data_IF_894018990042
#
_entry.id   IF_894018990042
#
_cell.length_a   1.000
_cell.length_b   1.000
_cell.length_c   1.000
_cell.angle_alpha   90.00
_cell.angle_beta   90.00
_cell.angle_gamma   90.00
#
_symmetry.space_group_name_H-M   'P 1'
#
loop_
_entity.id
_entity.type
_entity.pdbx_description
1 polymer ?
#
# COMPACT_ATOMS: atom_id res chain seq x y z
N UNK A 1 2.87 -6.38 -4.39
CA UNK A 1 3.97 -5.95 -3.79
C UNK A 1 3.64 -6.21 -2.43
N UNK A 2 4.00 -6.22 -0.99
CA UNK A 2 3.17 -6.91 0.26
C UNK A 2 4.10 -5.63 1.31
N UNK A 3 3.42 -4.71 1.97
CA UNK A 3 4.01 -3.59 3.32
C UNK A 3 3.64 -4.60 4.73
N UNK A 4 4.00 -4.40 5.62
CA UNK A 4 3.86 -5.01 6.92
C UNK A 4 4.19 -3.92 8.27
N UNK A 5 3.02 -3.92 8.98
CA UNK A 5 3.30 -2.84 10.21
C UNK A 5 3.02 -3.69 11.31
N UNK A 6 3.71 -3.56 12.96
CA UNK A 6 3.73 -4.02 13.86
C UNK A 6 3.10 -3.06 14.94
N UNK A 7 2.01 -3.38 15.70
CA UNK A 7 1.48 -2.93 17.04
C UNK A 7 2.24 -3.44 18.44
N UNK A 8 2.20 -2.80 19.81
CA UNK A 8 2.95 -3.62 20.63
C UNK A 8 1.20 -3.90 21.51
N UNK A 9 0.89 -3.69 21.63
CA UNK A 9 -1.17 -4.60 21.49
C UNK A 9 -0.95 -5.71 21.14
N UNK A 10 -1.94 -6.49 21.69
CA UNK A 10 -2.22 -8.12 21.89
C UNK A 10 -2.77 -8.01 19.75
N UNK A 11 -2.21 -8.54 19.16
CA UNK A 11 -3.44 -8.71 17.83
C UNK A 11 -4.54 -9.01 17.61
N UNK A 12 -4.53 -10.14 18.48
CA UNK A 12 -6.11 -11.04 18.83
C UNK A 12 -7.33 -9.83 19.43
N UNK A 13 -6.78 -8.75 19.66
CA UNK A 13 -7.74 -7.52 20.41
C UNK A 13 -7.99 -6.89 19.16
N UNK A 14 -8.95 -5.97 19.31
CA UNK A 14 -9.24 -4.46 18.39
C UNK A 14 -8.21 -3.37 18.16
N UNK A 15 -7.58 -3.18 19.49
CA UNK A 15 -6.19 -2.39 19.63
C UNK A 15 -5.30 -2.90 18.92
N UNK A 16 -4.99 -4.16 18.90
CA UNK A 16 -4.00 -4.74 18.07
C UNK A 16 -4.17 -5.00 16.33
N UNK A 17 -5.55 -5.20 16.25
CA UNK A 17 -5.68 -5.41 14.60
C UNK A 17 -5.12 -3.73 13.79
N UNK A 18 -4.35 -4.21 12.87
CA UNK A 18 -3.93 -3.14 12.27
C UNK A 18 -4.93 -3.23 10.59
N UNK A 19 -5.39 -2.00 10.13
CA UNK A 19 -5.91 -1.97 8.86
C UNK A 19 -5.02 -1.18 8.02
N UNK A 20 -4.22 -1.34 6.60
CA UNK A 20 -4.09 -0.87 6.06
C UNK A 20 -4.90 0.05 5.42
N UNK A 21 -3.94 1.32 4.35
CA UNK A 21 -5.13 2.57 3.26
C UNK A 21 -3.87 3.41 2.40
N UNK A 22 -4.16 3.23 1.44
CA UNK A 22 -3.08 4.26 0.58
C UNK A 22 -4.01 5.90 0.84
N UNK A 23 -3.40 6.71 0.67
CA UNK A 23 -3.52 7.59 1.27
C UNK A 23 -2.38 9.20 0.24
N UNK A 24 -4.05 10.46 -0.54
CA UNK A 24 -3.23 11.21 -0.77
C UNK A 24 -2.01 11.74 0.41
N UNK A 25 -0.70 12.57 -0.46
CA UNK A 25 -0.75 12.95 -2.01
C UNK A 25 -0.33 11.63 -2.71
N UNK A 26 -0.04 9.94 -2.68
CA UNK A 26 -0.09 8.77 -3.00
C UNK A 26 -0.93 8.75 -4.17
N UNK A 27 -0.54 7.71 -5.49
CA UNK A 27 -1.32 7.30 -6.19
C UNK A 27 -2.55 6.45 -5.83
N UNK A 28 -3.73 6.82 -5.76
CA UNK A 28 -4.72 5.64 -5.25
C UNK A 28 -5.66 5.57 -6.33
N UNK A 29 -5.23 6.03 -7.87
CA UNK A 29 -6.40 5.94 -9.32
C UNK A 29 -6.01 4.74 -9.23
N UNK A 30 -4.21 4.05 -9.76
CA UNK A 30 -3.63 3.13 -10.53
C UNK A 30 -3.46 2.07 -9.25
N UNK A 31 -3.25 2.11 -8.12
CA UNK A 31 -2.92 1.18 -7.02
C UNK A 31 -3.98 0.91 -6.07
N UNK A 32 -4.87 -0.45 -5.72
CA UNK A 32 -5.31 -0.44 -4.35
C UNK A 32 -4.62 -1.27 -3.23
N UNK A 33 -4.91 -1.09 -1.98
CA UNK A 33 -3.93 -2.41 -1.11
C UNK A 33 -5.10 -2.97 -0.42
N UNK A 34 -5.27 -4.07 -0.31
CA UNK A 34 -5.82 -5.46 0.93
C UNK A 34 -5.49 -4.62 2.18
N UNK A 35 -6.89 -4.37 2.84
CA UNK A 35 -6.75 -3.42 4.40
C UNK A 35 -6.24 -4.19 5.07
N UNK A 36 -6.17 -6.06 5.13
CA UNK A 36 -5.97 -6.80 6.17
C UNK A 36 -4.60 -7.47 5.81
N UNK A 37 -4.20 -7.24 4.62
CA UNK A 37 -2.69 -8.36 4.53
C UNK A 37 -1.75 -7.25 3.84
N UNK A 38 -2.21 -5.96 3.56
CA UNK A 38 -1.05 -4.83 2.70
C UNK A 38 -0.11 -5.23 1.81
N UNK A 39 -1.35 -6.29 0.88
CA UNK A 39 -0.96 -6.59 -0.49
C UNK A 39 -1.27 -5.33 -1.29
N UNK A 40 -0.43 -4.60 -2.26
CA UNK A 40 -0.77 -3.98 -2.77
C UNK A 40 -0.86 -4.36 -4.56
N UNK A 41 -2.13 -4.21 -4.96
CA UNK A 41 -1.96 -4.78 -6.92
C UNK A 41 -2.23 -3.42 -7.71
N UNK A 42 -2.20 -3.80 -8.49
CA UNK A 42 -2.82 -2.95 -9.98
C UNK A 42 -4.26 -2.78 -9.58
N UNK A 43 -4.89 -1.76 -9.39
CA UNK A 43 -6.28 -1.37 -9.57
C UNK A 43 -7.01 -1.19 -11.07
N UNK A 44 -5.65 -0.79 -12.10
CA UNK A 44 -5.79 -0.75 -13.16
C UNK A 44 -5.32 -2.05 -13.93
N UNK A 45 -6.14 -2.41 -15.53
CA UNK A 45 -5.18 -3.30 -16.24
C UNK A 45 -3.50 -3.13 -17.09
N UNK A 46 -3.49 -1.69 -16.93
CA UNK A 46 -2.71 -1.15 -17.85
C UNK A 46 -1.49 -0.50 -17.47
N UNK A 47 -0.60 -0.44 -17.18
CA UNK A 47 0.54 1.03 -16.83
C UNK A 47 1.36 0.88 -18.27
N UNK A 48 1.03 2.46 -18.38
CA UNK A 48 1.82 2.72 -19.56
C UNK A 48 3.10 3.60 -18.98
N UNK A 49 4.26 2.80 -19.44
CA UNK A 49 5.70 3.34 -18.79
C UNK A 49 6.01 4.41 -20.05
N UNK A 50 5.76 4.76 -20.91
CA UNK A 50 5.56 5.65 -22.08
C UNK A 50 5.14 7.03 -20.92
N UNK A 51 3.79 7.11 -20.24
CA UNK A 51 3.15 7.72 -19.71
C UNK A 51 3.51 8.62 -18.47
N UNK A 52 3.87 6.81 -17.70
CA UNK A 52 4.68 7.01 -16.76
C UNK A 52 5.67 6.24 -15.66
N UNK A 53 6.82 6.06 -15.62
CA UNK A 53 7.95 4.96 -15.47
C UNK A 53 7.65 4.99 -13.69
N UNK A 54 7.46 5.99 -13.13
CA UNK A 54 7.40 5.74 -11.25
C UNK A 54 6.58 6.10 -10.84
N UNK A 55 5.69 5.56 -9.98
CA UNK A 55 4.82 6.09 -8.73
C UNK A 55 5.03 5.76 -6.88
N UNK A 56 4.83 7.01 -6.66
CA UNK A 56 5.11 6.96 -5.48
C UNK A 56 3.29 6.47 -4.75
N UNK A 57 3.83 5.67 -3.81
CA UNK A 57 1.73 5.39 -3.10
C UNK A 57 2.64 5.57 -1.65
N UNK A 58 1.88 6.26 -0.66
CA UNK A 58 1.76 6.67 1.12
C UNK A 58 0.57 5.60 1.40
N UNK A 59 1.54 4.73 1.91
CA UNK A 59 0.80 3.73 2.68
C UNK A 59 0.33 4.03 4.35
N UNK A 60 -0.62 4.42 5.03
CA UNK A 60 -1.11 4.30 6.26
C UNK A 60 -1.08 3.05 6.85
N UNK A 61 -0.82 2.77 7.69
CA UNK A 61 -0.99 1.37 8.89
C UNK A 61 -1.77 2.00 10.12
N UNK A 62 -2.88 1.69 10.48
CA UNK A 62 -3.78 2.45 11.60
C UNK A 62 -4.48 1.12 12.35
N UNK A 63 -3.86 1.40 14.04
CA UNK A 63 -4.86 0.18 15.00
C UNK A 63 -6.34 0.55 14.87
N UNK A 64 -7.09 -0.34 15.24
CA UNK A 64 -8.73 0.11 14.91
C UNK A 64 -9.40 0.14 16.91
N UNK A 65 -8.58 0.76 17.34
CA UNK A 65 -9.08 1.43 18.52
C UNK A 65 -10.12 2.31 17.76
N UNK A 66 -11.59 1.71 17.97
CA UNK A 66 -12.55 3.01 17.78
C UNK A 66 -12.72 3.72 16.42
N UNK A 67 -12.16 3.00 15.31
CA UNK A 67 -11.80 3.80 14.41
C UNK A 67 -11.59 4.69 13.73
N UNK A 68 -11.64 5.63 14.70
CA UNK A 68 -11.55 7.51 14.61
C UNK A 68 -10.10 8.22 15.29
N UNK A 69 -10.07 7.34 16.26
CA UNK A 69 -9.02 7.33 17.61
C UNK A 69 -7.56 6.48 17.71
N UNK A 70 -7.54 5.45 16.33
CA UNK A 70 -6.78 4.72 16.32
C UNK A 70 -5.16 5.04 16.02
N UNK A 71 -3.99 5.02 16.84
CA UNK A 71 -2.68 5.50 16.02
C UNK A 71 -2.30 5.01 14.76
N UNK A 72 -1.67 5.90 14.47
CA UNK A 72 -1.52 5.93 12.35
C UNK A 72 0.28 5.73 12.50
N UNK A 73 0.37 5.15 11.39
CA UNK A 73 1.98 5.22 10.56
C UNK A 73 2.11 5.17 9.41
N UNK A 74 2.94 5.93 8.65
CA UNK A 74 2.96 6.22 7.15
C UNK A 74 4.19 5.90 6.50
N UNK A 75 4.09 5.13 4.96
CA UNK A 75 5.53 5.01 4.63
C UNK A 75 5.17 5.25 3.10
N UNK A 76 6.36 5.36 2.69
CA UNK A 76 6.09 5.64 1.35
C UNK A 76 7.04 4.46 0.19
N UNK A 77 5.97 3.92 -0.56
CA UNK A 77 6.29 2.80 -1.48
C UNK A 77 6.70 3.89 -2.85
N UNK A 78 7.69 3.14 -3.65
CA UNK A 78 7.98 3.52 -4.67
C UNK A 78 8.37 2.45 -5.86
N UNK A 79 6.85 2.31 -6.97
CA UNK A 79 6.98 1.26 -7.99
C UNK A 79 7.83 2.17 -8.86
N UNK A 80 8.69 1.16 -9.25
CA UNK A 80 9.10 1.49 -10.53
C UNK A 80 8.47 0.60 -11.78
N UNK A 81 8.11 0.75 -12.69
CA UNK A 81 7.87 0.52 -13.94
C UNK A 81 8.96 -0.03 -14.78
N UNK A 82 9.56 -1.71 -14.57
CA UNK A 82 10.54 -2.11 -15.76
C UNK A 82 9.88 -1.84 -17.07
N UNK A 83 10.73 -1.88 -18.02
CA UNK A 83 10.97 -2.08 -19.23
C UNK A 83 10.16 -3.67 -19.84
N UNK A 84 9.37 -3.82 -20.27
CA UNK A 84 9.20 -5.13 -21.35
C UNK A 84 10.46 -5.32 -21.90
N UNK A 85 11.77 -5.76 -21.40
CA UNK A 85 12.79 -6.31 -22.46
C UNK A 85 12.45 -7.62 -22.43
N UNK A 86 12.01 -7.78 -23.39
CA UNK A 86 11.50 -9.20 -23.98
C UNK A 86 13.20 -9.20 -24.50
N UNK A 87 13.99 -9.82 -23.90
CA UNK A 87 15.12 -10.26 -23.99
C UNK A 87 15.21 -11.79 -24.88
N UNK A 88 14.60 -11.85 -25.77
CA UNK A 88 15.13 -12.89 -27.09
C UNK A 88 16.55 -13.40 -26.85
N UNK A 89 16.81 -14.48 -26.37
CA UNK A 89 17.77 -15.34 -26.30
C UNK A 89 17.45 -16.32 -25.94
#
# INVERSE_FOLDING_TARGET
VKVSATDADDPTTPNGELRYSLTSPGDTSSFEIDSTTGVISCKINTLDRESQRQYVLVVKAQDMRGMASGSTATTSVTIVIDDINDNLA
#
